data_IF_418341912915
#
_entry.id   IF_418341912915
#
_cell.length_a   1.000
_cell.length_b   1.000
_cell.length_c   1.000
_cell.angle_alpha   90.00
_cell.angle_beta   90.00
_cell.angle_gamma   90.00
#
_symmetry.space_group_name_H-M   'P 1'
#
loop_
_entity.id
_entity.type
_entity.pdbx_description
1 polymer ?
#
# COMPACT_ATOMS: atom_id res chain seq x y z
N UNK A 1 17.17 -7.29 17.44
CA UNK A 1 15.78 -7.70 18.01
C UNK A 1 15.14 -9.09 17.84
N UNK A 2 14.61 -10.10 18.84
CA UNK A 2 14.11 -11.38 18.21
C UNK A 2 12.04 -11.04 18.05
N UNK A 3 11.40 -11.93 17.67
CA UNK A 3 10.06 -12.13 17.32
C UNK A 3 9.23 -11.57 18.71
N UNK A 4 9.98 -12.14 19.64
CA UNK A 4 9.26 -12.58 21.15
C UNK A 4 9.52 -11.25 21.79
N UNK A 5 11.24 -10.37 21.72
CA UNK A 5 11.29 -9.20 22.50
C UNK A 5 10.58 -8.01 22.00
N UNK A 6 10.13 -8.27 20.60
CA UNK A 6 9.77 -7.38 19.97
C UNK A 6 8.06 -7.43 20.08
N UNK A 7 7.31 -8.46 20.59
CA UNK A 7 6.17 -9.06 20.86
C UNK A 7 6.28 -8.19 22.71
N UNK A 8 7.30 -8.61 23.40
CA UNK A 8 6.90 -7.77 24.71
C UNK A 8 6.92 -6.50 24.51
N UNK A 9 7.14 -5.66 23.31
CA UNK A 9 7.46 -4.61 23.89
C UNK A 9 6.26 -3.59 23.06
N UNK A 10 5.45 -4.38 22.67
CA UNK A 10 4.07 -4.20 22.23
C UNK A 10 3.39 -4.07 23.10
N UNK A 11 2.51 -3.12 23.90
CA UNK A 11 1.85 -2.81 25.55
C UNK A 11 0.45 -4.05 24.98
N UNK A 12 -0.26 -3.09 23.39
CA UNK A 12 -1.44 -3.84 23.45
C UNK A 12 -1.54 -5.79 23.23
N UNK A 13 -0.14 -6.07 22.94
CA UNK A 13 -0.10 -7.73 22.97
C UNK A 13 0.16 -8.23 24.02
N UNK A 14 -0.01 -7.32 25.25
CA UNK A 14 0.15 -8.47 27.10
C UNK A 14 -1.35 -8.89 27.35
N UNK A 15 -2.10 -8.12 26.87
CA UNK A 15 -3.77 -8.45 27.55
C UNK A 15 -4.45 -9.22 26.76
N UNK A 16 -4.47 -9.11 25.20
CA UNK A 16 -4.90 -9.83 24.17
C UNK A 16 -4.44 -10.14 22.91
N UNK A 17 -4.67 -11.42 22.66
CA UNK A 17 -4.08 -11.70 21.18
C UNK A 17 -4.62 -10.82 20.18
N UNK A 18 -4.02 -9.74 19.68
CA UNK A 18 -4.37 -8.84 18.37
C UNK A 18 -4.01 -9.47 16.93
N UNK A 19 -4.86 -9.70 16.75
CA UNK A 19 -5.23 -10.39 15.36
C UNK A 19 -5.64 -9.10 13.77
N UNK A 20 -5.68 -7.64 14.68
CA UNK A 20 -6.37 -6.58 13.46
C UNK A 20 -5.77 -5.73 12.58
N UNK A 21 -4.36 -6.40 12.63
CA UNK A 21 -2.89 -5.54 12.14
C UNK A 21 -3.84 -5.02 10.64
N UNK A 22 -4.13 -5.57 9.74
CA UNK A 22 -4.79 -4.88 8.75
C UNK A 22 -5.93 -3.89 8.74
N UNK A 23 -6.31 -2.84 10.60
CA UNK A 23 -7.02 -2.35 10.20
C UNK A 23 -5.94 -0.96 11.10
N UNK A 24 -5.09 -1.63 12.41
CA UNK A 24 -3.71 -0.88 12.59
C UNK A 24 -3.14 -1.83 13.62
N UNK A 25 -2.18 -1.85 12.97
CA UNK A 25 -0.55 -2.43 13.78
C UNK A 25 -0.05 -1.64 14.84
N UNK A 26 -0.22 -1.69 16.39
CA UNK A 26 0.06 -1.96 17.52
C UNK A 26 1.39 -1.36 17.50
N UNK A 27 2.18 -0.59 17.64
CA UNK A 27 3.56 -0.04 17.89
C UNK A 27 4.05 -0.48 19.04
N UNK A 28 5.53 -1.00 18.82
CA UNK A 28 6.41 -1.04 20.02
C UNK A 28 6.48 0.15 21.03
N UNK A 29 6.87 0.02 22.39
CA UNK A 29 7.28 1.12 22.77
C UNK A 29 8.25 2.48 22.68
N UNK A 30 9.42 1.29 22.35
CA UNK A 30 10.41 2.18 21.44
C UNK A 30 10.30 2.88 20.14
N UNK A 31 9.15 2.62 19.20
CA UNK A 31 9.02 3.39 17.86
C UNK A 31 7.65 4.48 18.99
N UNK A 32 6.59 4.44 19.54
CA UNK A 32 5.99 5.41 20.30
C UNK A 32 7.12 6.62 20.91
N UNK A 33 7.95 6.21 22.04
CA UNK A 33 8.98 7.35 22.12
C UNK A 33 10.22 7.88 21.18
N UNK A 34 10.26 7.13 20.55
CA UNK A 34 11.03 7.85 18.58
C UNK A 34 9.74 8.94 18.52
N UNK A 35 9.22 8.64 17.97
CA UNK A 35 7.86 9.62 17.63
C UNK A 35 7.59 11.04 18.77
N UNK A 36 7.74 10.50 19.90
CA UNK A 36 7.56 11.76 20.99
C UNK A 36 8.68 12.35 20.51
N UNK A 37 9.86 11.77 20.77
CA UNK A 37 11.13 12.67 21.27
C UNK A 37 11.60 13.39 19.40
N UNK A 38 10.81 12.63 18.59
CA UNK A 38 11.05 13.71 17.01
C UNK A 38 9.99 14.53 17.06
N UNK A 39 9.22 15.22 18.02
CA UNK A 39 8.00 15.86 18.35
C UNK A 39 8.50 16.79 18.98
N UNK A 40 8.96 16.12 19.99
CA UNK A 40 9.19 17.53 21.24
C UNK A 40 10.90 18.09 20.65
N UNK A 41 11.95 17.36 19.69
CA UNK A 41 12.73 18.14 18.82
C UNK A 41 12.19 18.78 18.15
N UNK A 42 11.26 18.66 16.99
CA UNK A 42 11.13 19.70 16.14
C UNK A 42 10.34 20.94 16.71
N UNK A 43 9.28 20.72 17.74
CA UNK A 43 8.33 21.65 18.77
C UNK A 43 9.33 23.08 19.16
N UNK A 44 11.00 22.32 20.29
CA UNK A 44 11.54 23.05 21.32
C UNK A 44 12.55 23.49 20.55
N UNK A 45 13.13 22.51 19.59
CA UNK A 45 14.40 22.72 19.15
C UNK A 45 14.49 24.11 17.63
N UNK A 46 13.70 23.60 16.75
CA UNK A 46 13.56 24.12 15.77
C UNK A 46 13.53 25.68 15.34
N UNK A 47 14.26 26.44 16.56
CA UNK A 47 14.67 27.71 16.42
C UNK A 47 16.51 27.69 16.09
N UNK A 48 16.79 25.92 16.33
CA UNK A 48 18.22 26.10 16.25
C UNK A 48 19.06 26.23 14.72
N UNK A 49 17.96 25.66 14.12
CA UNK A 49 18.48 25.84 12.44
C UNK A 49 16.96 25.62 11.55
N UNK A 50 17.23 25.93 10.11
CA UNK A 50 16.00 25.89 9.42
C UNK A 50 15.43 24.69 9.29
N UNK A 51 14.03 25.24 10.07
CA UNK A 51 12.81 23.86 10.08
C UNK A 51 12.60 23.66 8.90
N UNK A 52 12.68 24.36 7.58
CA UNK A 52 12.01 23.41 6.25
C UNK A 52 13.60 22.62 5.94
N UNK A 53 15.10 22.73 6.45
CA UNK A 53 16.37 21.96 6.06
C UNK A 53 16.01 21.02 6.92
N UNK A 54 15.43 21.03 8.33
CA UNK A 54 15.54 19.40 9.14
C UNK A 54 14.15 18.89 8.86
N UNK A 55 13.34 19.18 8.31
CA UNK A 55 12.09 18.40 7.76
C UNK A 55 12.25 18.00 6.31
N UNK A 56 12.74 18.25 5.53
CA UNK A 56 13.48 17.38 4.07
C UNK A 56 14.45 16.69 4.35
N UNK A 57 15.35 16.35 4.66
CA UNK A 57 16.13 15.62 5.12
C UNK A 57 15.44 14.88 6.08
N UNK A 58 14.86 14.60 7.06
CA UNK A 58 14.21 13.70 8.01
C UNK A 58 13.26 12.64 6.73
N UNK A 59 12.81 13.50 5.93
CA UNK A 59 11.96 12.68 4.85
C UNK A 59 12.97 11.80 3.92
N UNK A 60 14.12 12.29 3.02
CA UNK A 60 14.76 11.67 2.76
C UNK A 60 15.69 10.77 3.28
N UNK A 61 16.46 10.69 4.80
CA UNK A 61 16.37 9.83 5.77
C UNK A 61 15.53 8.55 5.55
N UNK A 62 13.84 8.70 5.79
CA UNK A 62 12.67 7.92 5.93
C UNK A 62 12.62 7.16 4.35
N UNK A 63 13.06 7.80 3.19
CA UNK A 63 12.77 7.05 2.18
C UNK A 63 13.82 6.44 2.08
N UNK A 64 14.97 6.77 2.17
CA UNK A 64 16.41 5.56 2.20
C UNK A 64 16.31 4.38 2.97
N UNK A 65 15.77 4.66 4.10
CA UNK A 65 15.30 3.73 4.89
C UNK A 65 14.38 2.53 4.36
N UNK A 66 13.18 3.08 3.80
CA UNK A 66 11.90 1.88 3.60
C UNK A 66 12.70 1.79 1.72
N UNK A 67 13.40 2.33 1.27
CA UNK A 67 14.13 2.15 0.44
C UNK A 67 15.02 0.78 0.37
N UNK A 68 15.62 0.95 1.22
CA UNK A 68 16.67 -0.17 1.93
C UNK A 68 15.96 -1.41 1.70
N UNK A 69 14.76 -1.39 2.64
CA UNK A 69 14.56 -2.47 3.62
C UNK A 69 13.56 -3.35 2.54
N UNK A 70 12.81 -2.57 1.22
CA UNK A 70 12.35 -3.03 -0.18
C UNK A 70 12.95 -3.31 -1.03
N UNK A 71 14.14 -2.87 -0.99
CA UNK A 71 15.16 -3.22 -2.35
C UNK A 71 14.90 -2.27 -3.53
N UNK A 72 14.77 -0.94 -2.83
CA UNK A 72 14.10 -0.51 -3.95
C UNK A 72 15.08 0.86 -3.76
N UNK A 73 15.64 2.10 -4.78
CA UNK A 73 16.28 3.33 -5.12
C UNK A 73 15.33 4.34 -4.13
N UNK A 74 16.01 5.63 -3.38
CA UNK A 74 15.15 6.37 -2.38
C UNK A 74 14.12 7.48 -3.36
N UNK A 75 14.15 7.30 -4.87
CA UNK A 75 13.38 8.12 -6.07
C UNK A 75 12.34 7.33 -6.18
N UNK A 76 12.81 6.55 -6.22
CA UNK A 76 11.12 5.01 -5.89
C UNK A 76 10.44 5.29 -4.79
N UNK A 77 10.67 5.78 -3.64
CA UNK A 77 10.01 5.79 -2.70
C UNK A 77 9.20 7.33 -2.74
N UNK A 78 7.59 7.27 -2.53
CA UNK A 78 6.72 8.35 -2.12
C UNK A 78 6.33 8.58 -0.68
N UNK A 79 6.46 8.73 -0.14
CA UNK A 79 6.06 8.58 1.44
C UNK A 79 4.44 9.28 1.34
N UNK A 80 3.52 8.46 1.77
CA UNK A 80 2.02 8.88 1.89
C UNK A 80 1.32 8.70 3.40
N UNK A 81 0.28 9.46 3.35
CA UNK A 81 -0.42 9.33 4.61
C UNK A 81 -1.07 7.74 4.95
N UNK A 82 -1.48 7.26 3.86
CA UNK A 82 -2.09 6.04 4.16
C UNK A 82 -1.77 5.19 2.69
N UNK A 83 -2.51 4.15 2.73
CA UNK A 83 -2.45 3.01 1.57
C UNK A 83 -3.97 3.70 0.58
N UNK A 84 -4.86 4.49 1.35
CA UNK A 84 -5.97 5.25 0.61
C UNK A 84 -5.41 6.24 -0.41
N UNK A 85 -4.16 7.51 1.03
CA UNK A 85 -3.97 8.10 -0.25
C UNK A 85 -2.43 8.17 -1.39
N UNK A 86 -2.17 6.85 -1.05
CA UNK A 86 -0.89 6.66 -2.09
C UNK A 86 -1.91 5.87 -3.01
N UNK A 87 -3.06 5.09 -3.04
CA UNK A 87 -3.50 4.43 -4.29
C UNK A 87 -4.36 5.47 -5.30
N UNK A 88 -4.95 6.98 -4.18
CA UNK A 88 -5.96 7.74 -4.88
C UNK A 88 -4.66 8.39 -5.44
N UNK A 89 -2.97 8.74 -5.30
CA UNK A 89 -2.66 9.59 -5.99
C UNK A 89 -1.81 8.70 -7.16
N UNK A 90 -1.99 7.39 -7.12
CA UNK A 90 -1.93 6.85 -8.06
C UNK A 90 -3.03 7.06 -9.37
N UNK A 91 -3.94 6.62 -8.89
CA UNK A 91 -5.40 7.01 -9.64
C UNK A 91 -5.36 8.27 -10.06
N UNK A 92 -4.85 9.40 -9.76
CA UNK A 92 -4.49 10.78 -10.40
C UNK A 92 -3.53 10.67 -11.40
N UNK A 93 -2.29 10.13 -11.51
CA UNK A 93 -1.35 10.70 -12.09
C UNK A 93 -1.24 9.65 -13.26
N UNK A 94 -1.91 8.37 -13.33
CA UNK A 94 -1.94 7.97 -14.30
C UNK A 94 -3.11 8.48 -15.41
N UNK A 95 -2.60 9.22 -16.39
CA UNK A 95 -3.45 9.89 -17.67
C UNK A 95 -4.82 8.82 -18.08
N UNK A 96 -5.57 8.56 -17.77
CA UNK A 96 -6.73 7.62 -18.09
C UNK A 96 -7.42 8.40 -19.32
N UNK A 97 -7.92 7.75 -20.38
CA UNK A 97 -8.77 8.44 -21.39
C UNK A 97 -9.56 6.75 -21.04
N UNK A 98 -11.17 7.86 -21.74
CA UNK A 98 -12.94 6.99 -21.90
C UNK A 98 -12.71 5.76 -22.79
N UNK A 99 -12.49 4.48 -22.49
CA UNK A 99 -12.56 3.37 -22.75
C UNK A 99 -11.28 2.44 -22.55
N UNK A 100 -10.47 3.40 -21.25
CA UNK A 100 -9.24 2.54 -20.43
C UNK A 100 -10.00 1.48 -19.79
N UNK A 101 -9.09 0.82 -19.66
CA UNK A 101 -9.32 -0.79 -18.65
C UNK A 101 -9.23 -0.89 -17.57
N UNK A 102 -9.08 -0.76 -16.02
CA UNK A 102 -8.73 -0.96 -14.59
C UNK A 102 -9.50 -2.35 -13.99
N UNK A 103 -8.53 -3.42 -14.06
CA UNK A 103 -9.05 -4.17 -13.77
C UNK A 103 -8.87 -4.49 -12.04
N UNK A 104 -9.60 -5.33 -10.80
CA UNK A 104 -9.13 -5.31 -9.72
C UNK A 104 -10.41 -6.50 -9.75
N UNK A 105 -9.57 -7.25 -8.14
CA UNK A 105 -10.80 -8.75 -7.50
C UNK A 105 -11.90 -7.53 -6.98
N UNK A 106 -12.81 -9.14 -6.85
CA UNK A 106 -14.02 -8.33 -5.87
C UNK A 106 -13.64 -8.35 -4.30
N UNK A 107 -12.26 -8.83 -4.15
CA UNK A 107 -11.90 -8.74 -2.69
C UNK A 107 -10.86 -7.84 -1.99
N UNK A 108 -11.04 -6.71 -2.70
CA UNK A 108 -10.07 -5.20 -2.73
C UNK A 108 -10.99 -4.75 -1.41
N UNK A 109 -10.08 -4.05 -0.69
CA UNK A 109 -10.23 -2.99 0.95
C UNK A 109 -11.06 -2.05 -0.05
N UNK A 110 -11.65 -1.28 0.77
CA UNK A 110 -12.63 0.07 -0.33
C UNK A 110 -11.48 1.27 -0.84
N UNK A 111 -10.22 1.24 -0.46
CA UNK A 111 -9.08 1.72 -0.36
C UNK A 111 -8.36 1.76 -2.09
N UNK A 112 -8.84 -0.14 -2.60
CA UNK A 112 -8.29 -0.19 -3.49
C UNK A 112 -9.54 -0.68 -5.08
N UNK A 113 -11.09 -0.25 -4.09
CA UNK A 113 -12.03 0.03 -4.54
C UNK A 113 -12.30 1.54 -5.66
N UNK A 114 -12.72 2.16 -4.46
CA UNK A 114 -13.32 3.64 -4.19
C UNK A 114 -12.72 4.95 -5.81
N UNK A 115 -11.20 4.78 -5.48
CA UNK A 115 -10.48 5.60 -7.04
C UNK A 115 -10.66 4.93 -8.02
N UNK A 116 -10.85 3.50 -8.39
CA UNK A 116 -11.47 3.59 -9.81
C UNK A 116 -12.91 3.47 -10.29
N UNK A 117 -13.45 3.40 -9.04
CA UNK A 117 -14.90 3.64 -9.18
C UNK A 117 -15.62 5.03 -9.75
N UNK A 118 -14.31 6.18 -9.30
CA UNK A 118 -14.72 7.78 -9.10
C UNK A 118 -14.15 8.05 -11.07
N UNK A 119 -13.57 6.57 -11.13
CA UNK A 119 -13.09 7.08 -12.90
C UNK A 119 -14.18 6.88 -13.88
N UNK A 120 -15.01 5.67 -13.78
CA UNK A 120 -16.10 5.58 -14.15
C UNK A 120 -17.07 6.99 -14.71
N UNK A 121 -16.95 7.90 -14.28
CA UNK A 121 -17.54 9.55 -14.84
C UNK A 121 -16.94 9.50 -15.59
N UNK A 122 -15.63 9.31 -16.01
CA UNK A 122 -15.01 10.09 -16.91
C UNK A 122 -14.68 8.51 -17.93
N UNK A 123 -15.37 7.73 -18.36
CA UNK A 123 -15.40 6.62 -19.05
C UNK A 123 -14.44 5.26 -19.45
N UNK A 124 -13.72 5.53 -17.46
CA UNK A 124 -13.11 4.38 -17.93
C UNK A 124 -13.79 3.30 -17.50
N UNK A 125 -13.62 1.91 -17.86
CA UNK A 125 -13.95 1.03 -17.38
C UNK A 125 -13.68 0.28 -16.35
N UNK A 126 -14.60 -0.32 -15.16
CA UNK A 126 -13.56 -0.71 -13.84
C UNK A 126 -14.51 -2.38 -14.17
N UNK A 127 -13.41 -3.23 -14.54
CA UNK A 127 -13.32 -4.92 -14.67
C UNK A 127 -13.33 -5.75 -13.53
N UNK A 128 -14.23 -6.08 -12.72
CA UNK A 128 -14.05 -7.14 -11.72
C UNK A 128 -14.14 -8.04 -12.07
N UNK A 129 -13.17 -9.08 -11.38
CA UNK A 129 -12.55 -10.24 -11.54
C UNK A 129 -13.56 -11.31 -10.04
N UNK A 130 -14.28 -11.80 -10.20
CA UNK A 130 -15.14 -12.36 -8.57
C UNK A 130 -14.04 -13.79 -8.48
N UNK A 131 -14.04 -14.00 -7.45
CA UNK A 131 -13.19 -14.87 -6.55
C UNK A 131 -14.53 -16.02 -6.00
N UNK A 132 -13.41 -17.01 -5.65
CA UNK A 132 -14.38 -18.17 -4.95
C UNK A 132 -14.06 -18.56 -3.88
N UNK A 133 -14.59 -18.03 -2.47
CA UNK A 133 -13.97 -18.69 -1.55
C UNK A 133 -12.89 -17.77 -0.90
N UNK A 134 -12.49 -16.72 -1.42
CA UNK A 134 -11.10 -15.89 -1.59
C UNK A 134 -10.41 -16.34 -2.55
N UNK A 135 -10.47 -17.07 -3.20
CA UNK A 135 -9.57 -17.88 -4.14
C UNK A 135 -9.50 -17.42 -5.64
N UNK A 136 -8.80 -16.42 -6.36
CA UNK A 136 -8.88 -16.30 -7.70
C UNK A 136 -8.55 -17.62 -8.72
N UNK A 137 -9.42 -17.34 -9.48
CA UNK A 137 -9.35 -18.28 -11.02
C UNK A 137 -8.43 -17.52 -11.90
N UNK A 138 -7.14 -18.14 -12.06
CA UNK A 138 -5.96 -17.49 -12.98
C UNK A 138 -6.55 -16.97 -14.51
N UNK A 139 -7.17 -17.89 -14.94
CA UNK A 139 -7.64 -18.10 -16.15
C UNK A 139 -8.79 -16.68 -16.70
N UNK A 140 -9.83 -16.78 -15.52
CA UNK A 140 -10.82 -15.27 -15.71
C UNK A 140 -9.56 -14.20 -15.52
N UNK A 141 -8.69 -14.03 -14.73
CA UNK A 141 -7.93 -12.86 -14.19
C UNK A 141 -6.88 -12.15 -15.95
N UNK A 142 -6.62 -13.72 -16.54
CA UNK A 142 -5.99 -13.59 -17.58
C UNK A 142 -6.71 -13.02 -18.78
N UNK A 143 -8.02 -13.37 -18.84
CA UNK A 143 -8.77 -13.10 -19.79
C UNK A 143 -9.05 -11.42 -19.65
N UNK A 144 -9.36 -10.99 -18.02
CA UNK A 144 -9.88 -10.00 -17.74
C UNK A 144 -8.79 -8.81 -17.94
N UNK A 145 -7.19 -9.10 -17.93
CA UNK A 145 -6.28 -8.21 -18.00
C UNK A 145 -5.97 -7.89 -19.70
N UNK A 146 -6.28 -8.80 -20.83
CA UNK A 146 -5.95 -8.91 -21.95
C UNK A 146 -6.06 -7.21 -22.50
N UNK A 147 -6.21 -6.33 -22.28
CA UNK A 147 -6.88 -5.04 -22.25
C UNK A 147 -6.41 -4.02 -21.95
N UNK A 148 -5.71 -4.28 -20.40
CA UNK A 148 -6.05 -3.44 -19.00
C UNK A 148 -5.13 -2.53 -19.20
N UNK A 149 -5.22 -1.55 -19.04
CA UNK A 149 -4.38 0.04 -18.61
C UNK A 149 -3.82 -0.43 -17.47
N UNK A 150 -4.28 -0.67 -16.28
CA UNK A 150 -4.23 -1.13 -15.04
C UNK A 150 -4.86 -1.93 -14.21
N UNK A 151 -4.44 -2.72 -13.46
CA UNK A 151 -4.41 -3.52 -12.51
C UNK A 151 -4.16 -3.46 -11.33
N UNK A 152 -5.22 -3.76 -10.76
CA UNK A 152 -5.16 -3.21 -8.95
C UNK A 152 -5.67 -4.48 -7.92
N UNK A 153 -4.97 -4.91 -7.05
CA UNK A 153 -4.97 -6.27 -6.46
C UNK A 153 -3.86 -6.21 -5.16
N UNK A 154 -4.96 -7.22 -3.83
CA UNK A 154 -4.28 -7.13 -2.65
C UNK A 154 -3.25 -8.52 -3.04
N UNK A 155 -1.95 -8.18 -2.24
CA UNK A 155 -1.10 -9.51 -1.80
C UNK A 155 -1.69 -10.25 -1.13
N UNK A 156 -2.29 -10.09 0.39
CA UNK A 156 -3.22 -10.63 0.86
C UNK A 156 -4.47 -10.03 1.16
N UNK A 157 -5.47 -10.98 1.10
CA UNK A 157 -7.16 -10.51 0.76
C UNK A 157 -7.17 -10.01 2.54
N UNK A 158 -7.97 -8.99 2.83
CA UNK A 158 -8.42 -8.52 3.87
C UNK A 158 -9.84 -9.54 4.30
N UNK A 159 -10.48 -10.09 3.82
CA UNK A 159 -11.73 -10.85 4.17
C UNK A 159 -11.57 -12.25 4.75
N UNK A 160 -10.47 -12.67 3.61
CA UNK A 160 -10.18 -14.66 3.74
C UNK A 160 -8.40 -15.01 4.36
N UNK A 161 -7.41 -13.46 4.16
CA UNK A 161 -6.27 -13.43 4.35
C UNK A 161 -5.68 -14.75 3.37
N UNK A 162 -6.48 -14.82 2.17
CA UNK A 162 -5.96 -15.38 1.20
C UNK A 162 -4.30 -14.68 0.72
N UNK A 163 -3.32 -14.89 0.82
CA UNK A 163 -1.87 -14.56 -0.24
C UNK A 163 -2.47 -15.03 -1.92
N UNK A 164 -2.43 -14.12 -2.60
CA UNK A 164 -2.23 -14.16 -3.97
C UNK A 164 -1.01 -14.50 -4.66
N UNK A 165 -1.11 -15.32 -5.56
CA UNK A 165 0.22 -15.39 -6.45
C UNK A 165 0.76 -14.69 -6.69
N UNK A 166 0.92 -13.38 -6.18
CA UNK A 166 1.96 -12.12 -6.96
C UNK A 166 2.46 -12.03 -7.93
N UNK A 167 3.71 -12.60 -7.84
CA UNK A 167 4.59 -12.77 -8.99
C UNK A 167 4.08 -13.22 -10.19
N UNK A 168 3.11 -14.23 -10.10
CA UNK A 168 2.27 -14.53 -11.40
C UNK A 168 1.14 -13.37 -12.23
N UNK A 169 0.70 -12.83 -11.25
CA UNK A 169 -0.31 -12.01 -11.75
C UNK A 169 -0.01 -10.83 -12.52
N UNK A 170 1.71 -10.23 -11.38
CA UNK A 170 2.52 -9.01 -12.63
C UNK A 170 3.21 -9.55 -13.43
N UNK A 171 3.26 -11.02 -13.85
CA UNK A 171 4.04 -11.35 -15.05
C UNK A 171 2.52 -11.06 -16.22
N UNK A 172 1.54 -11.74 -15.51
CA UNK A 172 0.58 -12.23 -16.72
C UNK A 172 0.06 -10.37 -17.07
N UNK A 173 -0.14 -9.61 -16.30
CA UNK A 173 -0.38 -8.33 -16.32
C UNK A 173 0.87 -7.70 -17.12
N UNK A 174 2.04 -7.55 -16.84
CA UNK A 174 3.18 -7.16 -17.68
C UNK A 174 2.95 -7.72 -19.03
N UNK A 175 2.66 -8.69 -19.53
CA UNK A 175 2.61 -9.75 -20.79
C UNK A 175 1.49 -8.92 -21.67
N UNK A 176 0.54 -8.42 -20.60
CA UNK A 176 -0.69 -7.61 -21.71
C UNK A 176 -0.78 -6.21 -21.75
N UNK A 177 0.83 -5.25 -20.71
CA UNK A 177 1.48 -4.05 -21.44
C UNK A 177 0.36 -3.01 -19.94
N UNK A 178 -0.18 -3.88 -19.07
CA UNK A 178 -0.62 -3.03 -18.13
C UNK A 178 -0.20 -2.57 -16.45
N UNK A 179 -0.09 -1.80 -16.49
CA UNK A 179 0.82 -1.09 -14.61
C UNK A 179 0.02 -1.87 -13.84
N UNK A 180 0.74 -2.35 -13.02
CA UNK A 180 0.09 -3.33 -11.80
C UNK A 180 0.24 -2.70 -10.43
N UNK A 181 -0.71 -2.52 -10.09
CA UNK A 181 -0.73 -1.61 -8.53
C UNK A 181 -0.81 -2.74 -7.34
N UNK A 182 0.18 -3.35 -6.56
CA UNK A 182 -0.41 -4.39 -5.19
C UNK A 182 -0.36 -3.28 -4.42
N UNK A 183 -1.79 -3.71 -3.51
CA UNK A 183 -1.61 -3.55 -2.33
C UNK A 183 -0.79 -4.62 -1.43
N UNK A 184 0.08 -4.28 -0.86
CA UNK A 184 0.77 -4.94 0.54
C UNK A 184 0.70 -4.71 2.08
N UNK A 185 -0.30 -4.12 2.04
CA UNK A 185 -0.63 -4.06 3.50
C UNK A 185 -0.61 -5.57 4.37
#
# INVERSE_FOLDING_TARGET
>A
MTPRELRADVPAFQESAYLNFGAHGPSPAYVVDAVSDTVADHEFNSGADDPYTTAFASYDRARERVAAFIGAEPEEVALTESTTDGINRIATAVDFEPGDVVVRTDLEHPAGTLPWQQLEAQGVEVRVVETTDGRLDIDAYTEAVADARLVCFSAVTWTHGTQLPVSELVDIAAEAGAFTLVDAV
#
